data_IF_464941672269
#
_entry.id   IF_464941672269
#
_cell.length_a   1.000
_cell.length_b   1.000
_cell.length_c   1.000
_cell.angle_alpha   90.00
_cell.angle_beta   90.00
_cell.angle_gamma   90.00
#
_symmetry.space_group_name_H-M   'P 1'
#
loop_
_entity.id
_entity.type
_entity.pdbx_description
1 polymer ?
#
# COMPACT_ATOMS: atom_id res chain seq x y z
N UNK A 1 -25.56 -3.35 -2.48
CA UNK A 1 -24.57 -4.03 -3.23
C UNK A 1 -23.91 -2.91 -3.85
N UNK A 2 -22.32 -3.02 -2.95
CA UNK A 2 -21.03 -1.74 -3.48
C UNK A 2 -20.76 -2.02 -4.64
N UNK A 3 -20.69 -1.32 -5.80
CA UNK A 3 -20.49 -1.83 -6.95
C UNK A 3 -18.60 -1.07 -7.13
N UNK A 4 -17.72 -2.29 -6.86
CA UNK A 4 -16.39 -2.31 -7.02
C UNK A 4 -15.87 -1.98 -8.27
N UNK A 5 -14.68 -0.62 -8.22
CA UNK A 5 -14.40 -0.23 -9.85
C UNK A 5 -13.42 -1.63 -10.12
N UNK A 6 -13.17 -1.66 -11.62
CA UNK A 6 -12.61 -2.48 -12.13
C UNK A 6 -11.20 -3.15 -11.91
N UNK A 7 -10.51 -2.20 -11.34
CA UNK A 7 -9.20 -2.29 -10.69
C UNK A 7 -9.10 -3.06 -8.93
N UNK A 8 -9.88 -2.26 -8.59
CA UNK A 8 -10.38 -3.20 -7.58
C UNK A 8 -10.77 -4.55 -6.79
N UNK A 9 -10.97 -5.09 -8.64
CA UNK A 9 -11.17 -6.46 -8.91
C UNK A 9 -9.99 -7.30 -9.06
N UNK A 10 -8.54 -6.80 -9.36
CA UNK A 10 -7.64 -7.24 -9.37
C UNK A 10 -6.53 -6.83 -8.91
N UNK A 11 -7.11 -6.25 -7.64
CA UNK A 11 -6.01 -6.39 -6.20
C UNK A 11 -6.27 -7.57 -5.20
N UNK A 12 -6.78 -8.58 -5.40
CA UNK A 12 -7.35 -9.79 -4.79
C UNK A 12 -5.34 -10.22 -4.48
N UNK A 13 -5.66 -10.79 -3.59
CA UNK A 13 -4.05 -11.47 -2.71
C UNK A 13 -2.75 -10.32 -3.22
N UNK A 14 -3.18 -8.81 -3.48
CA UNK A 14 -1.78 -8.17 -3.48
C UNK A 14 -1.69 -7.60 -1.99
N UNK A 15 -0.49 -7.74 -1.93
CA UNK A 15 0.61 -7.48 -0.95
C UNK A 15 0.53 -5.92 -0.87
N UNK A 16 0.47 -5.07 -0.06
CA UNK A 16 0.20 -3.62 0.13
C UNK A 16 1.12 -2.82 1.34
N UNK A 17 1.48 -1.67 0.81
CA UNK A 17 2.48 -0.70 1.98
C UNK A 17 1.16 0.28 1.87
N UNK A 18 0.26 0.56 2.57
CA UNK A 18 -0.47 1.87 2.47
C UNK A 18 0.30 2.96 3.66
N UNK A 19 0.45 4.26 2.74
CA UNK A 19 0.94 5.60 3.51
C UNK A 19 -0.32 6.77 3.50
N UNK A 20 -0.11 7.30 4.76
CA UNK A 20 -0.74 8.44 5.01
C UNK A 20 -0.53 9.54 5.51
N UNK A 21 -0.76 10.87 4.89
CA UNK A 21 0.23 12.11 5.93
C UNK A 21 -1.53 12.74 6.88
N UNK A 22 -1.68 12.72 8.20
CA UNK A 22 -2.27 13.72 8.91
C UNK A 22 -1.66 15.33 8.85
N UNK A 23 -2.27 16.16 8.07
CA UNK A 23 -1.91 17.44 8.38
C UNK A 23 -2.45 18.15 9.16
N UNK A 24 -3.26 17.73 10.17
CA UNK A 24 -3.68 18.27 11.28
C UNK A 24 -2.69 18.07 12.92
N UNK A 25 -2.22 16.68 12.75
CA UNK A 25 -1.29 16.61 14.08
C UNK A 25 0.51 16.63 13.32
N UNK A 26 0.68 16.35 12.70
CA UNK A 26 1.87 16.15 11.25
C UNK A 26 2.16 14.62 11.26
N UNK A 27 1.13 13.89 11.81
CA UNK A 27 1.60 12.57 12.16
C UNK A 27 1.61 11.67 10.39
N UNK A 28 2.59 11.08 10.21
CA UNK A 28 3.22 10.04 8.88
C UNK A 28 2.90 8.42 8.98
N UNK A 29 1.89 7.79 8.77
CA UNK A 29 1.85 6.71 9.00
C UNK A 29 2.27 5.48 7.48
N UNK A 30 2.54 4.58 7.97
CA UNK A 30 2.75 3.71 7.05
C UNK A 30 2.02 2.02 7.07
N UNK A 31 1.55 1.48 6.80
CA UNK A 31 0.62 -0.01 7.01
C UNK A 31 1.19 -0.77 6.33
N UNK A 32 1.01 -2.07 6.61
CA UNK A 32 1.50 -3.99 5.64
C UNK A 32 0.10 -4.27 5.90
N UNK A 33 -0.50 -4.67 4.69
CA UNK A 33 -1.84 -5.08 4.52
C UNK A 33 -2.16 -5.71 3.16
N UNK A 34 -2.73 -6.53 3.49
CA UNK A 34 -3.23 -7.50 2.07
C UNK A 34 -4.79 -7.07 1.83
N UNK A 35 -5.03 -7.56 0.22
CA UNK A 35 -6.25 -7.59 -0.20
C UNK A 35 -6.94 -9.07 0.10
N UNK A 36 -7.72 -8.70 0.55
CA UNK A 36 -8.62 -10.41 1.19
C UNK A 36 -9.43 -10.71 0.08
N UNK A 37 -9.97 -11.85 -0.26
CA UNK A 37 -10.73 -12.20 -1.42
C UNK A 37 -12.37 -11.63 -1.67
N UNK A 38 -12.67 -10.87 -0.83
CA UNK A 38 -13.35 -10.15 -0.62
C UNK A 38 -13.92 -8.59 -0.76
N UNK A 39 -12.44 -8.23 -1.33
CA UNK A 39 -11.60 -7.21 -1.89
C UNK A 39 -11.67 -6.31 -0.83
N UNK A 40 -11.57 -6.43 0.64
CA UNK A 40 -11.56 -5.26 1.76
C UNK A 40 -10.19 -5.84 1.49
N UNK A 41 -9.31 -4.37 2.37
CA UNK A 41 -7.69 -4.69 3.22
C UNK A 41 -8.19 -5.01 4.51
N UNK A 42 -7.30 -5.82 5.00
CA UNK A 42 -6.98 -6.17 6.26
C UNK A 42 -5.33 -5.72 6.71
N UNK A 43 -4.93 -5.48 7.79
CA UNK A 43 -3.60 -5.67 8.48
C UNK A 43 -3.11 -6.69 8.14
N UNK A 44 -1.67 -6.91 8.08
CA UNK A 44 -1.01 -8.39 8.16
C UNK A 44 -1.10 -8.91 9.00
N UNK A 45 -0.80 -8.26 10.35
CA UNK A 45 -0.93 -8.83 11.99
C UNK A 45 -2.30 -9.54 12.26
N UNK A 46 -3.71 -9.18 11.42
CA UNK A 46 -5.25 -9.62 11.55
C UNK A 46 -5.12 -10.51 10.78
N UNK A 47 -4.35 -10.57 9.17
CA UNK A 47 -4.28 -12.30 8.77
C UNK A 47 -3.71 -13.01 9.16
N UNK A 48 -2.88 -13.00 10.38
CA UNK A 48 -2.04 -13.70 11.39
C UNK A 48 -0.63 -13.71 10.14
N UNK A 49 -0.21 -12.48 9.48
CA UNK A 49 1.35 -12.60 9.24
C UNK A 49 1.91 -11.77 10.19
N UNK A 50 2.96 -10.30 9.96
CA UNK A 50 3.25 -9.50 10.50
C UNK A 50 4.10 -8.53 10.23
N UNK A 51 4.12 -7.46 10.17
CA UNK A 51 5.11 -5.73 9.88
C UNK A 51 6.31 -6.66 8.94
N UNK A 52 6.12 -6.48 7.66
CA UNK A 52 7.25 -6.42 6.56
C UNK A 52 8.37 -5.76 6.32
N UNK A 53 7.86 -4.21 6.63
CA UNK A 53 8.73 -3.12 6.23
C UNK A 53 10.12 -2.89 7.38
N UNK A 54 11.46 -2.87 6.80
CA UNK A 54 12.89 -2.88 8.04
C UNK A 54 12.88 -1.69 8.40
N UNK A 55 12.78 -0.05 7.55
CA UNK A 55 13.05 0.96 7.95
C UNK A 55 11.45 1.58 7.08
N UNK A 56 11.49 3.33 8.19
CA UNK A 56 10.44 3.91 7.36
C UNK A 56 11.15 5.51 7.84
N UNK A 57 11.33 5.97 6.95
CA UNK A 57 11.73 7.66 7.34
C UNK A 57 10.79 7.89 6.41
N UNK A 58 10.48 9.54 6.90
CA UNK A 58 9.50 10.28 5.94
C UNK A 58 9.82 11.88 6.53
N UNK A 59 9.90 12.67 5.02
CA UNK A 59 10.08 13.82 5.02
C UNK A 59 9.36 14.44 4.22
N UNK A 60 9.37 15.74 4.25
CA UNK A 60 8.56 17.10 3.42
C UNK A 60 9.23 17.56 2.58
N UNK A 61 9.16 17.59 1.19
CA UNK A 61 9.52 18.38 0.42
C UNK A 61 8.65 19.72 0.31
N UNK A 62 9.65 20.83 0.20
CA UNK A 62 8.46 22.00 0.22
C UNK A 62 8.86 22.59 -1.00
N UNK A 63 7.80 22.87 -1.99
CA UNK A 63 8.36 23.61 -3.01
C UNK A 63 6.60 24.23 -3.83
N UNK A 64 6.47 24.06 -5.14
CA UNK A 64 5.07 24.63 -5.34
C UNK A 64 3.93 23.72 -5.04
N UNK A 65 4.43 22.51 -4.83
CA UNK A 65 3.60 21.32 -4.67
C UNK A 65 4.41 20.89 -3.24
N UNK A 66 3.48 20.94 -2.05
CA UNK A 66 3.99 20.62 -1.03
C UNK A 66 3.86 18.86 -0.98
N UNK A 67 5.00 17.92 -1.03
CA UNK A 67 4.73 16.54 -1.00
C UNK A 67 5.38 15.93 -0.02
N UNK A 68 4.61 14.66 0.35
CA UNK A 68 5.05 13.86 1.54
C UNK A 68 5.53 12.46 0.82
N UNK A 69 7.00 12.39 1.37
CA UNK A 69 8.06 11.21 0.68
C UNK A 69 8.22 10.00 2.04
N UNK A 70 7.70 8.70 1.85
CA UNK A 70 7.57 7.86 2.14
C UNK A 70 8.79 6.60 1.91
N UNK A 71 9.70 6.73 2.79
CA UNK A 71 11.24 5.99 2.40
C UNK A 71 11.11 5.02 3.31
N UNK A 72 11.18 3.17 2.55
CA UNK A 72 10.97 2.44 3.22
C UNK A 72 11.72 1.10 2.56
N UNK A 73 11.85 0.32 3.16
CA UNK A 73 12.44 -1.10 2.67
C UNK A 73 11.78 -2.25 3.00
N UNK A 74 11.74 -3.06 2.27
CA UNK A 74 11.46 -4.72 2.64
C UNK A 74 12.52 -5.48 2.12
N UNK A 75 12.34 -7.75 2.70
CA UNK A 75 12.93 -8.17 1.90
C UNK A 75 12.24 -8.99 0.47
N UNK A 76 13.03 -9.41 0.12
CA UNK A 76 12.41 -10.05 -1.27
C UNK A 76 11.54 -11.33 -1.00
N UNK A 77 12.12 -11.97 0.70
CA UNK A 77 11.06 -12.44 0.94
C UNK A 77 11.03 -12.92 2.28
N UNK A 78 10.12 -12.31 2.87
CA UNK A 78 9.91 -11.59 4.21
C UNK A 78 9.45 -12.87 5.25
N UNK A 79 9.41 -13.66 4.57
CA UNK A 79 8.56 -14.95 5.24
C UNK A 79 7.03 -15.33 6.06
N UNK A 80 6.90 -13.85 6.13
CA UNK A 80 5.46 -13.26 5.72
C UNK A 80 4.45 -14.65 4.73
N UNK A 81 3.29 -14.99 4.93
CA UNK A 81 2.14 -15.55 4.50
C UNK A 81 1.21 -14.93 3.81
N UNK A 82 1.63 -13.73 3.99
CA UNK A 82 0.23 -12.23 4.13
C UNK A 82 1.40 -11.26 2.46
N UNK A 83 2.36 -11.92 2.52
CA UNK A 83 3.14 -10.88 1.60
C UNK A 83 3.32 -12.19 0.26
N UNK A 84 3.50 -11.24 -0.82
CA UNK A 84 3.96 -11.64 -2.54
C UNK A 84 6.10 -12.22 -2.08
N UNK A 85 6.11 -13.27 -1.94
CA UNK A 85 7.67 -13.67 -2.53
C UNK A 85 8.43 -12.66 -3.38
N UNK A 86 8.68 -12.30 -3.38
CA UNK A 86 9.71 -11.64 -4.69
C UNK A 86 10.82 -12.39 -4.81
N UNK A 87 11.56 -12.62 -6.28
CA UNK A 87 12.57 -13.34 -6.61
C UNK A 87 13.43 -12.62 -7.64
N UNK A 88 14.84 -12.72 -8.03
CA UNK A 88 15.26 -11.96 -9.06
C UNK A 88 15.24 -12.41 -10.24
N UNK A 89 15.09 -11.82 -11.27
CA UNK A 89 14.91 -12.07 -12.78
C UNK A 89 13.63 -12.33 -12.97
N UNK A 90 12.42 -12.32 -12.12
CA UNK A 90 10.79 -12.17 -12.54
C UNK A 90 10.41 -10.83 -12.59
N UNK A 91 9.30 -11.09 -13.08
CA UNK A 91 8.28 -9.76 -13.39
C UNK A 91 7.44 -9.61 -12.98
N UNK A 92 7.22 -8.18 -12.06
CA UNK A 92 5.94 -8.10 -11.10
C UNK A 92 4.99 -6.67 -11.57
N UNK A 93 3.55 -7.08 -11.05
CA UNK A 93 2.89 -5.82 -11.02
C UNK A 93 2.66 -5.02 -9.97
N UNK A 94 3.26 -3.52 -10.22
CA UNK A 94 2.79 -2.82 -9.05
C UNK A 94 2.07 -2.18 -9.43
N UNK A 95 0.86 -1.91 -8.40
CA UNK A 95 -0.50 -0.81 -8.35
C UNK A 95 0.05 0.19 -7.55
N UNK A 96 -0.65 1.22 -7.92
CA UNK A 96 -0.46 2.41 -7.16
C UNK A 96 -1.60 3.16 -7.33
N UNK A 97 -2.30 3.10 -6.00
CA UNK A 97 -3.43 3.57 -5.48
C UNK A 97 -3.61 4.83 -4.79
N UNK A 98 -4.48 5.91 -5.10
CA UNK A 98 -5.00 7.21 -4.23
C UNK A 98 -6.40 7.14 -3.89
N UNK A 99 -6.27 6.93 -2.52
CA UNK A 99 -7.60 7.37 -2.05
C UNK A 99 -7.81 8.57 -1.76
N UNK A 100 -9.14 8.91 -1.78
CA UNK A 100 -9.88 10.66 -1.83
C UNK A 100 -9.23 11.17 -0.17
N UNK A 101 -9.26 12.45 -0.68
CA UNK A 101 -9.18 13.49 0.51
C UNK A 101 -9.74 13.44 1.56
N UNK A 102 -10.53 12.63 2.60
CA UNK A 102 -11.76 12.45 3.41
C UNK A 102 -10.66 11.71 4.47
N UNK A 103 -10.71 13.46 5.51
CA UNK A 103 -10.09 12.81 6.84
C UNK A 103 -10.51 11.61 8.01
N UNK A 104 -11.58 11.05 7.28
CA UNK A 104 -12.19 9.48 7.88
C UNK A 104 -12.21 8.37 7.30
N UNK A 105 -11.25 8.35 6.17
CA UNK A 105 -11.00 6.31 5.83
C UNK A 105 -10.05 6.10 4.95
N UNK A 106 -8.89 6.00 5.86
CA UNK A 106 -7.82 4.88 5.39
C UNK A 106 -8.26 3.59 4.26
N UNK A 107 -9.83 4.03 4.50
CA UNK A 107 -10.45 2.39 3.55
C UNK A 107 -11.35 2.61 2.61
N UNK A 108 -11.56 3.79 2.10
CA UNK A 108 -11.93 4.38 1.01
C UNK A 108 -12.09 3.93 -0.38
N UNK A 109 -13.00 4.03 -1.39
CA UNK A 109 -12.66 3.52 -2.32
C UNK A 109 -11.45 4.31 -3.09
N UNK A 110 -10.08 3.36 -4.20
CA UNK A 110 -9.46 4.37 -4.91
C UNK A 110 -10.31 5.24 -5.82
N UNK A 111 -9.77 6.17 -5.78
CA UNK A 111 -10.01 7.97 -6.65
C UNK A 111 -9.14 7.42 -8.09
N UNK A 112 -8.15 6.92 -7.73
CA UNK A 112 -7.15 7.00 -9.16
C UNK A 112 -6.43 5.22 -8.62
N UNK A 113 -6.25 4.68 -9.72
CA UNK A 113 -5.26 3.80 -9.71
C UNK A 113 -3.91 3.58 -10.82
N UNK A 114 -3.15 3.80 -10.78
CA UNK A 114 -2.17 3.42 -12.22
C UNK A 114 -1.70 1.89 -12.17
N UNK A 115 -0.94 1.42 -12.78
CA UNK A 115 0.07 0.00 -12.80
C UNK A 115 1.15 0.22 -13.85
N UNK A 116 2.50 -0.78 -13.08
CA UNK A 116 3.40 -0.45 -14.04
C UNK A 116 4.64 -2.22 -13.71
N UNK A 117 5.07 -2.80 -14.64
CA UNK A 117 5.77 -3.70 -14.71
C UNK A 117 7.31 -3.34 -13.78
N UNK A 118 8.19 -4.33 -13.14
CA UNK A 118 9.36 -3.93 -12.88
C UNK A 118 9.87 -5.64 -13.17
N UNK A 119 10.92 -5.47 -13.65
CA UNK A 119 11.80 -6.88 -13.77
C UNK A 119 12.95 -6.91 -12.61
N UNK A 120 12.69 -7.38 -11.36
CA UNK A 120 13.64 -7.20 -10.36
C UNK A 120 15.11 -8.32 -10.58
#
# INVERSE_FOLDING_TARGET
MKILSADQKNMQGADVYSGFKNDKNKETGLFDCFYQTDKSSISDVQGGGQESFLAKDSFEIFGVNKVTVLDFSRLLNTGDKCDVQLEEGKTYRFILETSGSGDDDLLTEPIKTTEFLIKL
#
